data_IF_448992741665
#
_entry.id   IF_448992741665
#
_cell.length_a   1.000
_cell.length_b   1.000
_cell.length_c   1.000
_cell.angle_alpha   90.00
_cell.angle_beta   90.00
_cell.angle_gamma   90.00
#
_symmetry.space_group_name_H-M   'P 1'
#
loop_
_entity.id
_entity.type
_entity.pdbx_description
1 polymer ?
#
# COMPACT_ATOMS: atom_id res chain seq x y z
N UNK A 1 -1.58 28.17 8.88
CA UNK A 1 -1.04 27.04 8.87
C UNK A 1 -1.49 25.65 9.99
N UNK A 2 -2.60 24.47 9.44
CA UNK A 2 -2.97 23.89 10.62
C UNK A 2 -2.65 22.91 11.13
N UNK A 3 -1.82 22.73 12.13
CA UNK A 3 -1.16 21.46 12.63
C UNK A 3 -1.97 20.71 12.19
N UNK A 4 -1.25 19.37 11.37
CA UNK A 4 -2.22 17.91 11.32
C UNK A 4 -2.25 17.36 12.77
N UNK A 5 -3.54 16.76 12.76
CA UNK A 5 -3.87 15.88 14.13
C UNK A 5 -3.27 14.48 13.65
N UNK A 6 -2.26 14.52 14.72
CA UNK A 6 -1.99 13.28 14.35
C UNK A 6 -2.99 11.92 15.13
N UNK A 7 -3.70 11.16 14.56
CA UNK A 7 -4.34 10.38 15.10
C UNK A 7 -3.65 9.23 16.01
N UNK A 8 -4.69 9.74 17.18
CA UNK A 8 -4.75 8.33 18.40
C UNK A 8 -4.68 7.20 18.14
N UNK A 9 -3.71 6.19 19.24
CA UNK A 9 -3.85 4.75 19.13
C UNK A 9 -5.39 4.03 18.77
N UNK A 10 -6.38 4.85 19.34
CA UNK A 10 -7.44 4.06 19.56
C UNK A 10 -7.93 4.85 18.06
N UNK A 11 -7.67 5.80 17.49
CA UNK A 11 -8.27 6.29 15.99
C UNK A 11 -7.15 5.00 14.77
N UNK A 12 -6.19 4.80 14.91
CA UNK A 12 -5.41 4.61 14.29
C UNK A 12 -6.07 2.68 14.31
N UNK A 13 -6.56 2.27 15.49
CA UNK A 13 -7.07 0.92 15.17
C UNK A 13 -8.37 0.92 14.27
N UNK A 14 -9.35 1.81 14.74
CA UNK A 14 -10.87 2.49 14.45
C UNK A 14 -10.25 2.25 12.70
N UNK A 15 -9.84 2.73 12.34
CA UNK A 15 -9.11 3.28 10.54
C UNK A 15 -8.63 1.70 9.86
N UNK A 16 -8.00 1.08 11.16
CA UNK A 16 -7.76 -0.16 10.37
C UNK A 16 -8.52 -1.74 10.13
N UNK A 17 -9.80 -1.09 11.34
CA UNK A 17 -10.96 -1.68 11.45
C UNK A 17 -12.12 -1.78 10.21
N UNK A 18 -11.67 -0.24 9.98
CA UNK A 18 -12.95 0.26 8.60
C UNK A 18 -12.91 0.13 7.11
N UNK A 19 -11.35 0.04 7.42
CA UNK A 19 -10.15 0.11 6.43
C UNK A 19 -10.71 -1.50 5.62
N UNK A 20 -10.16 -1.48 4.00
CA UNK A 20 -10.21 -2.72 3.13
C UNK A 20 -9.82 -3.58 3.55
N UNK A 21 -10.55 -4.35 4.57
CA UNK A 21 -10.10 -6.01 4.78
C UNK A 21 -10.32 -7.19 3.55
N UNK A 22 -9.02 -7.23 3.29
CA UNK A 22 -9.29 -8.58 2.22
C UNK A 22 -9.70 -9.83 2.65
N UNK A 23 -10.88 -10.04 1.77
CA UNK A 23 -11.26 -11.27 2.20
C UNK A 23 -12.69 -10.99 3.12
N UNK A 24 -12.65 -9.50 3.52
CA UNK A 24 -13.92 -9.29 4.55
C UNK A 24 -14.81 -7.72 4.13
N UNK A 25 -14.08 -7.41 3.18
CA UNK A 25 -15.01 -6.26 2.28
C UNK A 25 -16.14 -7.01 1.60
N UNK A 26 -17.45 -6.52 1.53
CA UNK A 26 -18.52 -7.05 0.99
C UNK A 26 -18.40 -7.84 -0.39
N UNK A 27 -17.45 -7.57 -1.16
CA UNK A 27 -17.04 -8.42 -2.34
C UNK A 27 -15.30 -8.89 -2.20
N UNK A 28 -15.54 -10.24 -1.29
CA UNK A 28 -14.34 -11.19 -1.69
C UNK A 28 -13.20 -11.04 -2.74
N UNK A 29 -13.90 -11.26 -3.57
CA UNK A 29 -13.57 -11.92 -5.09
C UNK A 29 -13.43 -10.59 -5.96
N UNK A 30 -13.56 -9.19 -5.42
CA UNK A 30 -13.52 -8.25 -6.29
C UNK A 30 -14.95 -8.16 -7.09
N UNK A 31 -14.75 -7.38 -7.89
CA UNK A 31 -16.56 -7.23 -9.10
C UNK A 31 -15.72 -8.10 -9.68
N UNK A 32 -17.09 -8.85 -9.79
CA UNK A 32 -17.34 -10.27 -10.71
C UNK A 32 -16.73 -10.07 -12.01
N UNK A 33 -16.06 -11.35 -12.61
CA UNK A 33 -15.19 -11.18 -14.08
C UNK A 33 -16.72 -10.86 -14.90
N UNK A 34 -16.52 -10.14 -16.10
CA UNK A 34 -17.66 -10.06 -17.02
C UNK A 34 -17.67 -11.62 -17.60
N UNK A 35 -19.02 -12.07 -17.70
CA UNK A 35 -19.32 -13.28 -17.93
C UNK A 35 -18.79 -13.40 -19.55
N UNK A 36 -18.47 -14.83 -19.86
CA UNK A 36 -17.74 -14.93 -21.29
C UNK A 36 -18.16 -14.53 -22.65
N UNK A 37 -19.81 -15.05 -22.25
CA UNK A 37 -20.83 -14.93 -23.51
C UNK A 37 -20.51 -13.39 -23.88
N UNK A 38 -20.76 -12.32 -22.68
CA UNK A 38 -21.18 -11.19 -23.08
C UNK A 38 -19.82 -10.59 -23.89
N UNK A 39 -18.57 -11.03 -23.30
CA UNK A 39 -17.20 -10.16 -23.40
C UNK A 39 -17.07 -10.36 -25.45
N UNK A 40 -17.67 -12.37 -25.79
CA UNK A 40 -17.79 -12.21 -27.11
C UNK A 40 -18.58 -11.71 -27.48
N UNK A 41 -20.44 -11.57 -27.56
CA UNK A 41 -20.72 -10.55 -27.83
C UNK A 41 -20.40 -9.54 -28.34
N UNK A 42 -19.95 -8.67 -27.50
CA UNK A 42 -18.74 -7.30 -27.51
C UNK A 42 -17.89 -7.21 -28.40
N UNK A 43 -17.12 -8.46 -28.69
CA UNK A 43 -16.07 -8.32 -29.81
C UNK A 43 -16.65 -8.54 -31.10
N UNK A 44 -17.76 -9.16 -31.20
CA UNK A 44 -17.99 -9.11 -32.09
C UNK A 44 -19.01 -8.21 -32.83
N UNK A 45 -19.54 -7.41 -31.82
CA UNK A 45 -20.16 -5.89 -31.93
C UNK A 45 -18.78 -5.27 -32.66
N UNK A 46 -17.81 -4.79 -32.05
CA UNK A 46 -16.19 -4.43 -32.46
C UNK A 46 -16.59 -4.16 -33.60
N UNK A 47 -17.06 -4.83 -34.83
CA UNK A 47 -16.75 -4.09 -36.01
C UNK A 47 -17.37 -3.14 -36.84
N UNK A 48 -19.06 -3.21 -36.14
CA UNK A 48 -20.18 -2.41 -36.36
C UNK A 48 -19.85 -1.31 -35.27
N UNK A 49 -18.96 -1.14 -34.48
CA UNK A 49 -18.81 0.15 -33.83
C UNK A 49 -17.55 0.66 -34.12
N UNK A 50 -17.13 0.13 -35.04
CA UNK A 50 -15.79 0.72 -35.96
C UNK A 50 -16.23 1.12 -37.28
N UNK A 51 -17.61 0.34 -38.03
CA UNK A 51 -18.01 1.33 -39.61
C UNK A 51 -18.79 2.19 -38.75
N UNK A 52 -19.51 2.19 -37.86
CA UNK A 52 -20.23 3.24 -37.20
C UNK A 52 -19.38 4.92 -36.85
N UNK A 53 -18.14 4.24 -36.31
CA UNK A 53 -17.21 5.61 -35.81
C UNK A 53 -16.77 6.27 -37.04
N UNK A 54 -16.69 5.36 -38.32
CA UNK A 54 -16.23 6.26 -39.86
C UNK A 54 -17.02 6.97 -40.25
N UNK A 55 -18.32 6.72 -40.39
CA UNK A 55 -19.52 7.22 -40.64
C UNK A 55 -20.09 8.63 -40.20
N UNK A 56 -19.84 8.37 -38.79
CA UNK A 56 -19.73 9.42 -37.87
C UNK A 56 -19.18 10.82 -38.10
N UNK A 57 -17.36 10.40 -38.51
CA UNK A 57 -16.51 11.08 -38.57
C UNK A 57 -16.92 11.39 -39.81
N UNK A 58 -17.02 10.94 -41.27
CA UNK A 58 -17.48 11.48 -42.06
C UNK A 58 -18.85 12.19 -42.54
N UNK A 59 -19.42 11.88 -42.08
CA UNK A 59 -21.32 12.25 -42.44
C UNK A 59 -22.11 13.17 -40.92
N UNK A 60 -21.34 12.85 -40.13
CA UNK A 60 -21.29 13.56 -37.94
C UNK A 60 -22.53 14.50 -38.49
N UNK A 61 -23.18 14.82 -38.02
CA UNK A 61 -23.90 16.76 -38.43
C UNK A 61 -23.07 17.50 -37.15
N UNK A 62 -22.82 17.03 -36.21
CA UNK A 62 -22.25 18.03 -34.77
C UNK A 62 -20.68 17.74 -35.67
N UNK A 63 -20.12 18.43 -35.86
CA UNK A 63 -18.44 18.96 -35.39
C UNK A 63 -17.71 17.89 -34.34
N UNK A 64 -18.25 18.31 -33.15
CA UNK A 64 -17.95 17.82 -31.50
C UNK A 64 -17.75 16.00 -31.73
N UNK A 65 -18.73 15.68 -32.87
CA UNK A 65 -18.84 14.43 -32.86
C UNK A 65 -17.69 13.56 -33.90
N UNK A 66 -17.66 14.79 -34.86
CA UNK A 66 -16.78 14.33 -35.75
C UNK A 66 -15.04 13.96 -35.34
N UNK A 67 -14.90 15.24 -34.25
CA UNK A 67 -13.43 15.36 -33.94
C UNK A 67 -13.31 14.36 -33.37
N UNK A 68 -14.12 13.87 -32.17
CA UNK A 68 -13.96 12.78 -30.65
C UNK A 68 -13.93 11.18 -31.68
N UNK A 69 -15.07 11.19 -32.85
CA UNK A 69 -14.85 9.82 -33.74
C UNK A 69 -13.21 9.77 -34.21
N UNK A 70 -12.79 10.84 -35.11
CA UNK A 70 -11.55 11.19 -35.43
C UNK A 70 -10.35 10.31 -34.33
N UNK A 71 -10.58 11.33 -33.10
CA UNK A 71 -9.33 10.91 -31.90
C UNK A 71 -9.79 9.57 -31.35
N UNK A 72 -11.24 9.03 -31.30
CA UNK A 72 -11.16 7.29 -30.49
C UNK A 72 -10.29 6.57 -31.67
N UNK A 73 -10.44 6.85 -33.22
CA UNK A 73 -10.01 6.10 -33.76
C UNK A 73 -8.00 6.11 -34.28
N UNK A 74 -7.87 7.95 -34.05
CA UNK A 74 -6.71 7.97 -33.39
C UNK A 74 -6.03 7.30 -32.28
N UNK A 75 -6.55 7.43 -31.47
CA UNK A 75 -6.03 6.72 -30.02
C UNK A 75 -5.87 5.53 -30.36
N UNK A 76 -6.35 4.70 -30.59
CA UNK A 76 -5.71 3.21 -30.94
C UNK A 76 -4.66 2.86 -31.41
N UNK A 77 -4.42 3.76 -32.49
CA UNK A 77 -2.79 3.58 -33.16
C UNK A 77 -1.60 4.83 -32.50
N UNK A 78 -2.40 5.18 -31.92
CA UNK A 78 -1.06 6.28 -31.36
C UNK A 78 -1.41 6.57 -29.77
N UNK A 79 0.10 5.82 -29.19
CA UNK A 79 0.42 5.67 -27.82
C UNK A 79 -0.22 7.37 -27.14
N UNK A 80 -1.04 7.24 -25.97
CA UNK A 80 -1.38 8.11 -25.64
C UNK A 80 -0.08 8.97 -24.73
N UNK A 81 0.12 10.57 -24.47
CA UNK A 81 1.23 11.19 -24.06
C UNK A 81 1.12 10.18 -22.27
N UNK A 82 2.65 10.27 -22.10
CA UNK A 82 3.21 9.73 -20.35
C UNK A 82 2.00 11.11 -19.61
N UNK A 83 1.44 10.22 -18.46
CA UNK A 83 0.99 10.86 -17.37
C UNK A 83 2.01 10.71 -16.62
N UNK A 84 2.21 12.02 -15.72
CA UNK A 84 3.12 12.35 -14.71
C UNK A 84 1.79 11.87 -13.79
N UNK A 85 2.48 10.96 -12.81
CA UNK A 85 1.41 11.42 -11.02
C UNK A 85 2.75 10.91 -10.00
N UNK A 86 2.46 12.45 -9.58
CA UNK A 86 3.21 12.96 -8.76
C UNK A 86 2.50 12.34 -7.44
N UNK A 87 3.31 11.37 -6.59
CA UNK A 87 3.29 11.04 -5.26
C UNK A 87 3.66 11.47 -4.58
N UNK A 88 3.00 12.98 -3.57
CA UNK A 88 3.77 13.00 -2.35
C UNK A 88 3.87 12.39 -1.24
N UNK A 89 4.44 11.27 -0.94
CA UNK A 89 4.35 10.62 0.38
C UNK A 89 5.27 11.43 1.68
N UNK A 90 4.39 11.82 2.44
CA UNK A 90 5.56 12.62 3.52
C UNK A 90 5.47 11.42 4.65
N UNK A 91 6.58 10.62 4.40
CA UNK A 91 7.28 9.87 6.04
C UNK A 91 7.46 11.27 6.83
N UNK A 92 6.83 11.21 8.02
CA UNK A 92 7.05 11.64 9.07
C UNK A 92 7.78 10.93 9.74
N UNK A 93 8.90 10.42 10.01
CA UNK A 93 9.89 9.99 10.42
C UNK A 93 10.20 11.15 11.47
N UNK A 94 9.62 10.67 12.77
CA UNK A 94 9.77 11.53 13.58
C UNK A 94 11.59 10.64 14.44
N UNK A 95 12.35 11.59 14.18
CA UNK A 95 13.55 11.18 14.60
C UNK A 95 13.76 10.99 16.09
N UNK A 96 13.28 11.90 17.10
CA UNK A 96 12.80 11.46 18.16
C UNK A 96 12.23 10.84 18.94
N UNK A 97 11.34 9.75 18.19
CA UNK A 97 11.29 8.83 18.66
C UNK A 97 12.24 7.62 18.60
N UNK A 98 12.76 7.76 17.71
CA UNK A 98 14.04 6.83 17.46
C UNK A 98 14.91 6.91 18.49
N UNK A 99 15.39 8.26 18.68
CA UNK A 99 16.55 8.45 19.85
C UNK A 99 16.20 7.99 21.48
N UNK A 100 14.89 8.37 21.73
CA UNK A 100 14.27 8.01 22.48
C UNK A 100 14.36 6.77 23.02
N UNK A 101 13.64 5.66 22.00
CA UNK A 101 13.99 4.44 22.26
C UNK A 101 14.98 3.69 22.41
N UNK A 102 15.90 4.81 21.63
CA UNK A 102 17.70 4.01 21.96
C UNK A 102 18.01 4.55 23.23
N UNK A 103 17.91 5.34 23.54
CA UNK A 103 18.09 5.59 25.06
C UNK A 103 17.40 4.55 26.52
N UNK A 104 16.44 4.89 25.84
CA UNK A 104 15.29 3.48 26.79
C UNK A 104 16.31 2.14 26.68
N UNK A 105 16.66 1.41 25.55
CA UNK A 105 17.79 0.31 25.08
C UNK A 105 18.85 0.44 26.73
N UNK A 106 19.39 1.60 26.32
CA UNK A 106 20.98 1.80 27.32
C UNK A 106 20.54 1.76 28.83
N UNK A 107 19.08 2.77 28.99
CA UNK A 107 18.72 2.28 30.31
C UNK A 107 18.22 1.22 31.47
N UNK A 108 17.83 0.21 30.12
CA UNK A 108 17.56 -1.25 30.44
C UNK A 108 18.83 -2.44 31.04
N UNK A 109 20.23 -1.61 30.58
CA UNK A 109 21.28 -2.40 30.94
C UNK A 109 21.95 -2.09 32.51
N UNK A 110 21.72 -1.31 32.95
CA UNK A 110 22.09 -0.96 34.39
C UNK A 110 21.39 -1.10 35.71
N UNK A 111 20.02 -2.65 35.69
CA UNK A 111 19.34 -3.12 36.61
C UNK A 111 19.91 -4.11 37.17
N UNK A 112 20.73 -5.16 36.55
CA UNK A 112 21.25 -6.55 37.19
C UNK A 112 22.62 -6.71 38.03
N UNK A 113 22.87 -5.70 39.22
CA UNK A 113 23.52 -6.05 39.64
C UNK A 113 23.34 -7.13 40.98
N UNK A 114 24.06 -8.21 40.39
CA UNK A 114 23.90 -10.07 41.16
C UNK A 114 24.59 -9.64 42.13
N UNK A 115 23.97 -9.57 43.02
CA UNK A 115 24.51 -9.42 44.95
C UNK A 115 25.58 -10.86 44.78
N UNK A 116 26.81 -11.03 44.72
CA UNK A 116 27.57 -12.20 44.96
C UNK A 116 27.43 -12.55 46.85
N UNK A 117 26.79 -13.75 47.04
CA UNK A 117 27.39 -14.35 47.40
C UNK A 117 28.80 -15.07 47.92
N UNK A 118 29.46 -14.48 49.07
CA UNK A 118 30.62 -14.91 49.50
C UNK A 118 30.49 -16.34 49.98
N UNK A 119 30.84 -17.09 48.92
CA UNK A 119 31.24 -18.73 49.21
C UNK A 119 33.09 -18.27 50.65
N UNK A 120 32.42 -18.75 51.57
CA UNK A 120 33.36 -19.65 52.49
C UNK A 120 34.26 -20.71 52.10
N UNK A 121 35.38 -21.02 51.64
CA UNK A 121 35.32 -22.00 51.28
C UNK A 121 36.15 -22.69 52.94
N UNK A 122 35.90 -23.24 53.11
CA UNK A 122 36.04 -24.26 54.57
C UNK A 122 36.05 -26.14 54.14
N UNK A 123 37.03 -26.28 53.94
CA UNK A 123 37.38 -27.52 53.84
C UNK A 123 39.25 -27.78 53.37
N UNK A 124 39.76 -28.26 54.74
CA UNK A 124 39.79 -29.69 55.09
C UNK A 124 40.74 -30.10 54.66
N UNK A 125 42.30 -30.55 55.30
CA UNK A 125 43.07 -31.10 55.07
C UNK A 125 43.30 -32.52 54.30
N UNK A 126 43.96 -33.18 53.78
CA UNK A 126 44.37 -34.64 53.83
C UNK A 126 45.83 -34.32 53.08
N UNK A 127 46.60 -35.14 53.81
CA UNK A 127 47.94 -35.72 53.36
C UNK A 127 48.50 -36.47 52.29
N UNK A 128 50.04 -35.86 52.02
CA UNK A 128 50.40 -36.75 50.68
C UNK A 128 51.92 -36.23 50.82
N UNK A 129 53.07 -37.79 51.31
CA UNK A 129 53.62 -37.48 51.67
C UNK A 129 54.90 -37.69 50.18
N UNK A 130 56.13 -37.06 50.19
CA UNK A 130 57.01 -37.68 49.60
C UNK A 130 58.41 -36.68 50.03
#
# INVERSE_FOLDING_TARGET
MKKGHKPTQKQREHLKRIGFQKGRSGNPKGRPPMPEEVKTKLAYLSDDAVTTLMEVMREGKNEASRVKAAEAVLAYQIAKAATKHEVDVTHGFDFRAVLEAAEQAEHGKLGTTIEADVIENTSGKHRGKR
#
